data_IF_952708772597
#
_entry.id   IF_952708772597
#
_cell.length_a   1.000
_cell.length_b   1.000
_cell.length_c   1.000
_cell.angle_alpha   90.00
_cell.angle_beta   90.00
_cell.angle_gamma   90.00
#
_symmetry.space_group_name_H-M   'P 1'
#
loop_
_entity.id
_entity.type
_entity.pdbx_description
1 polymer ?
#
# COMPACT_ATOMS: atom_id res chain seq x y z
N UNK A 1 65.17 -9.12 -39.60
CA UNK A 1 64.78 -9.42 -38.05
C UNK A 1 63.99 -8.53 -37.39
N UNK A 2 62.85 -8.32 -37.01
CA UNK A 2 62.13 -7.56 -35.95
C UNK A 2 61.14 -8.68 -35.43
N UNK A 3 60.94 -8.06 -34.21
CA UNK A 3 60.62 -8.95 -33.17
C UNK A 3 59.11 -9.35 -33.12
N UNK A 4 58.35 -10.53 -32.85
CA UNK A 4 56.98 -10.83 -32.69
C UNK A 4 56.16 -9.97 -31.13
N UNK A 5 55.46 -9.40 -31.28
CA UNK A 5 54.38 -8.96 -30.81
C UNK A 5 53.44 -9.60 -30.34
N UNK A 6 53.92 -10.47 -28.89
CA UNK A 6 53.12 -11.47 -28.18
C UNK A 6 51.81 -10.79 -27.38
N UNK A 7 50.70 -11.24 -28.39
CA UNK A 7 49.58 -10.53 -27.57
C UNK A 7 49.06 -11.45 -26.27
N UNK A 8 48.79 -10.93 -25.02
CA UNK A 8 48.18 -11.82 -24.15
C UNK A 8 46.67 -12.12 -24.14
N UNK A 9 46.66 -13.64 -24.20
CA UNK A 9 44.68 -13.71 -24.14
C UNK A 9 44.00 -13.21 -23.30
N UNK A 10 42.96 -12.68 -23.84
CA UNK A 10 41.90 -12.20 -23.07
C UNK A 10 40.68 -13.50 -22.59
N UNK A 11 41.14 -13.55 -21.15
CA UNK A 11 40.18 -14.33 -20.76
C UNK A 11 38.76 -14.36 -20.68
N UNK A 12 37.88 -15.24 -21.17
CA UNK A 12 36.08 -15.02 -21.09
C UNK A 12 35.74 -14.69 -19.16
N UNK A 13 35.33 -13.14 -19.43
CA UNK A 13 34.47 -13.00 -18.11
C UNK A 13 33.38 -14.11 -18.50
N UNK A 14 33.05 -14.69 -16.86
CA UNK A 14 32.39 -15.74 -16.37
C UNK A 14 30.92 -14.60 -16.15
N UNK A 15 29.92 -15.35 -16.37
CA UNK A 15 28.69 -15.12 -16.19
C UNK A 15 28.67 -13.99 -15.21
N UNK A 16 27.62 -12.90 -15.12
CA UNK A 16 27.86 -12.12 -14.51
C UNK A 16 26.93 -12.49 -12.96
N UNK A 17 27.44 -12.13 -12.06
CA UNK A 17 27.10 -12.80 -10.20
C UNK A 17 25.04 -12.25 -9.98
N UNK A 18 24.96 -12.80 -9.70
CA UNK A 18 23.02 -12.33 -9.81
C UNK A 18 23.42 -10.44 -8.83
N UNK A 19 22.56 -10.05 -9.37
CA UNK A 19 22.21 -8.92 -8.28
C UNK A 19 21.64 -9.09 -7.42
N UNK A 20 21.99 -8.72 -6.10
CA UNK A 20 21.11 -8.64 -4.99
C UNK A 20 19.66 -8.08 -5.64
N UNK A 21 18.37 -8.44 -4.79
CA UNK A 21 17.64 -7.88 -5.27
C UNK A 21 17.45 -6.28 -4.20
N UNK A 22 16.93 -5.43 -5.44
CA UNK A 22 16.48 -3.93 -4.68
C UNK A 22 15.72 -4.00 -3.60
N UNK A 23 16.07 -2.83 -2.43
CA UNK A 23 15.28 -2.76 -1.22
C UNK A 23 13.83 -2.81 -1.25
N UNK A 24 13.08 -3.44 -1.16
CA UNK A 24 11.18 -3.39 -0.94
C UNK A 24 11.06 -2.13 0.02
N UNK A 25 10.47 -1.07 -0.57
CA UNK A 25 9.92 -0.36 0.12
C UNK A 25 9.34 -0.74 1.17
N UNK A 26 9.82 0.23 2.71
CA UNK A 26 9.48 -0.25 3.85
C UNK A 26 7.80 0.38 3.90
N UNK A 27 6.53 -0.65 4.69
CA UNK A 27 5.40 -0.25 4.57
C UNK A 27 5.18 1.37 5.14
N UNK A 28 4.71 2.27 4.68
CA UNK A 28 4.18 3.12 4.96
C UNK A 28 3.25 3.24 6.25
N UNK A 29 3.36 3.72 7.35
CA UNK A 29 2.43 3.47 8.62
C UNK A 29 1.60 4.42 8.54
N UNK A 30 0.08 4.29 8.89
CA UNK A 30 -0.83 4.76 8.66
C UNK A 30 -1.53 5.10 10.35
N UNK A 31 -1.33 6.18 10.63
CA UNK A 31 -1.68 6.82 11.78
C UNK A 31 -2.93 7.38 11.94
N UNK A 32 -3.62 7.77 12.73
CA UNK A 32 -4.70 8.11 13.61
C UNK A 32 -5.03 8.50 15.02
N UNK A 33 -6.02 9.54 14.88
CA UNK A 33 -6.98 9.63 16.23
C UNK A 33 -8.04 9.83 16.42
N UNK A 34 -8.69 9.40 17.57
CA UNK A 34 -10.15 9.68 17.66
C UNK A 34 -10.29 9.76 18.82
N UNK A 35 -11.58 10.33 19.28
CA UNK A 35 -12.03 10.40 20.34
C UNK A 35 -12.36 9.14 20.97
N UNK A 36 -12.55 8.79 22.77
CA UNK A 36 -12.96 8.26 23.45
C UNK A 36 -14.23 7.42 23.01
N UNK A 37 -15.20 8.71 22.63
CA UNK A 37 -16.58 8.23 22.40
C UNK A 37 -16.74 7.86 20.56
N UNK A 38 -16.10 7.89 20.00
CA UNK A 38 -15.81 7.63 18.27
C UNK A 38 -16.80 6.06 18.10
N UNK A 39 -15.78 5.04 19.10
CA UNK A 39 -16.17 3.33 18.60
C UNK A 39 -17.32 3.07 19.23
N UNK A 40 -17.73 3.68 20.60
CA UNK A 40 -18.83 3.62 21.26
C UNK A 40 -19.93 4.29 20.30
N UNK A 41 -20.02 5.25 19.61
CA UNK A 41 -21.00 5.54 18.81
C UNK A 41 -21.14 4.56 17.78
N UNK A 42 -19.97 4.04 16.96
CA UNK A 42 -20.38 3.23 15.86
C UNK A 42 -21.16 1.84 16.33
N UNK A 43 -20.84 1.74 17.70
CA UNK A 43 -21.47 0.65 18.17
C UNK A 43 -22.82 0.46 18.65
N UNK A 44 -23.18 1.70 19.30
CA UNK A 44 -24.27 2.48 19.86
C UNK A 44 -25.36 2.33 18.02
N UNK A 45 -24.58 3.12 17.13
CA UNK A 45 -25.92 2.92 16.25
C UNK A 45 -25.47 1.51 15.00
N UNK A 46 -24.62 0.42 15.14
CA UNK A 46 -24.72 -0.67 14.78
C UNK A 46 -24.18 -0.72 13.21
N UNK A 47 -23.26 0.61 12.76
CA UNK A 47 -22.87 1.05 11.93
C UNK A 47 -21.46 0.37 11.15
N UNK A 48 -21.12 0.82 9.86
CA UNK A 48 -19.68 1.11 10.05
C UNK A 48 -19.25 1.97 8.97
N UNK A 49 -18.40 2.75 8.75
CA UNK A 49 -18.34 4.19 8.25
C UNK A 49 -17.07 3.86 7.96
N UNK A 50 -17.18 4.07 6.24
CA UNK A 50 -16.27 4.41 5.20
C UNK A 50 -15.97 5.79 4.89
N UNK A 51 -14.38 5.82 4.78
CA UNK A 51 -14.10 7.21 4.62
C UNK A 51 -13.01 7.22 3.31
N UNK A 52 -13.22 7.88 2.40
CA UNK A 52 -12.29 8.04 0.93
C UNK A 52 -11.61 9.68 1.63
N UNK A 53 -10.31 8.73 1.10
CA UNK A 53 -9.18 9.99 1.49
C UNK A 53 -8.28 10.57 -0.32
N UNK A 54 -9.11 11.43 -0.47
CA UNK A 54 -8.40 11.90 -1.62
C UNK A 54 -6.81 12.12 -2.45
N UNK A 55 -6.32 12.73 -0.86
CA UNK A 55 -4.86 12.75 -1.21
C UNK A 55 -4.10 11.87 -0.85
N UNK A 56 -4.27 10.79 -0.02
CA UNK A 56 -3.61 9.78 0.47
C UNK A 56 -4.15 8.70 -0.49
N UNK A 57 -4.88 8.27 -1.15
CA UNK A 57 -5.04 7.31 -1.82
C UNK A 57 -5.48 6.21 -0.96
N UNK A 58 -6.55 6.60 0.04
CA UNK A 58 -7.28 5.51 1.02
C UNK A 58 -8.53 5.36 0.89
N UNK A 59 -9.04 4.35 1.09
CA UNK A 59 -10.64 3.87 1.24
C UNK A 59 -10.29 3.24 2.99
N UNK A 60 -11.03 3.90 3.82
CA UNK A 60 -10.96 3.56 5.30
C UNK A 60 -12.31 3.08 5.57
N UNK A 61 -12.39 1.66 6.46
CA UNK A 61 -13.28 0.93 6.59
C UNK A 61 -13.51 1.15 7.94
N UNK A 62 -14.05 1.72 8.76
CA UNK A 62 -14.05 2.18 10.28
C UNK A 62 -15.65 1.05 11.14
N UNK A 63 -15.00 0.38 12.42
CA UNK A 63 -16.21 0.08 12.94
C UNK A 63 -15.59 -0.39 14.40
N UNK A 64 -16.69 -0.36 14.99
CA UNK A 64 -16.28 -0.62 16.31
C UNK A 64 -15.85 -2.60 16.12
N UNK A 65 -14.97 -2.98 17.40
CA UNK A 65 -14.91 -4.27 17.30
C UNK A 65 -14.08 -4.40 18.79
N UNK A 66 -14.76 -5.39 19.41
CA UNK A 66 -13.86 -6.18 20.67
C UNK A 66 -13.81 -4.92 21.65
N UNK A 67 -14.22 -3.76 21.85
CA UNK A 67 -14.22 -2.61 22.72
C UNK A 67 -12.94 -1.70 22.14
N UNK A 68 -12.65 -1.97 20.82
CA UNK A 68 -11.65 -0.69 19.95
C UNK A 68 -12.19 -0.48 18.41
N UNK A 69 -11.46 0.45 18.12
CA UNK A 69 -11.82 0.78 16.87
C UNK A 69 -10.68 -0.27 15.82
N UNK A 70 -11.82 -0.71 15.31
CA UNK A 70 -11.09 -1.66 13.66
C UNK A 70 -10.85 -0.93 12.62
N UNK A 71 -9.81 -0.59 11.90
CA UNK A 71 -9.82 0.21 10.63
C UNK A 71 -8.93 -1.13 9.59
N UNK A 72 -9.57 -1.11 8.47
CA UNK A 72 -9.14 -1.86 6.91
C UNK A 72 -9.04 -0.34 6.35
N UNK A 73 -7.93 -0.87 5.73
CA UNK A 73 -7.36 0.39 4.85
C UNK A 73 -7.09 -0.91 3.50
N UNK A 74 -7.67 0.50 2.92
CA UNK A 74 -7.05 0.17 1.18
C UNK A 74 -6.99 1.29 0.43
N UNK A 75 -6.09 0.65 -0.93
CA UNK A 75 -5.79 2.09 -1.33
C UNK A 75 -6.12 1.98 -2.94
N UNK A 76 -6.65 2.89 -3.35
CA UNK A 76 -7.11 2.91 -4.58
C UNK A 76 -6.65 4.43 -5.06
N UNK A 77 -6.76 4.30 -6.37
CA UNK A 77 -6.34 5.54 -7.13
C UNK A 77 -7.31 6.42 -7.31
N UNK A 78 -7.29 7.84 -6.43
CA UNK A 78 -8.28 8.96 -6.36
C UNK A 78 -9.29 8.37 -6.10
N UNK A 79 -9.69 8.08 -5.45
CA UNK A 79 -11.36 7.71 -4.47
C UNK A 79 -11.87 8.93 -4.15
N UNK A 80 -12.65 9.06 -5.15
CA UNK A 80 -13.84 10.31 -5.81
C UNK A 80 -15.09 10.13 -5.55
N UNK A 81 -15.55 9.20 -5.40
CA UNK A 81 -16.86 8.87 -5.12
C UNK A 81 -17.45 7.27 -4.02
N UNK A 82 -18.42 7.57 -3.34
CA UNK A 82 -18.60 6.36 -2.57
C UNK A 82 -20.65 5.91 -2.71
N UNK A 83 -20.53 5.07 -3.12
CA UNK A 83 -22.12 4.74 -2.77
C UNK A 83 -21.83 3.19 -2.09
N UNK A 84 -22.90 3.05 -1.32
CA UNK A 84 -23.40 1.35 -0.71
C UNK A 84 -24.64 1.38 -0.23
N UNK A 85 -24.93 0.40 -0.33
CA UNK A 85 -26.19 -0.37 -0.04
C UNK A 85 -25.90 -1.69 1.18
N UNK A 86 -27.01 -2.39 1.73
CA UNK A 86 -26.95 -3.80 2.42
C UNK A 86 -25.65 -4.77 2.15
N UNK A 87 -25.74 -4.44 1.04
CA UNK A 87 -24.74 -5.68 0.46
C UNK A 87 -23.47 -5.46 -0.08
N UNK A 88 -23.27 -3.89 -1.07
CA UNK A 88 -22.36 -3.96 -1.30
C UNK A 88 -21.52 -2.14 -1.35
N UNK A 89 -20.85 -1.96 -1.82
CA UNK A 89 -20.22 -0.39 -2.02
C UNK A 89 -19.58 -0.36 -3.46
N UNK A 90 -20.09 0.73 -4.13
CA UNK A 90 -19.20 1.01 -5.17
C UNK A 90 -18.40 2.09 -5.21
N UNK A 91 -17.57 1.99 -5.48
CA UNK A 91 -16.13 2.97 -5.32
C UNK A 91 -15.87 3.43 -6.74
N UNK A 92 -15.84 5.10 -7.28
CA UNK A 92 -15.06 5.46 -8.24
C UNK A 92 -14.17 6.05 -7.84
N UNK A 93 -13.40 5.77 -9.12
CA UNK A 93 -11.82 6.02 -9.20
C UNK A 93 -11.31 6.60 -9.79
N UNK A 94 -10.07 7.36 -10.38
CA UNK A 94 -9.48 7.66 -11.26
C UNK A 94 -8.64 7.16 -11.91
N UNK A 95 -8.51 6.74 -13.02
CA UNK A 95 -8.02 6.20 -13.97
C UNK A 95 -6.03 6.98 -14.33
#
# INVERSE_FOLDING_TARGET
>A
MSPASTVPGRKPAGPPAPRPPAPQPAPVAFHYTQTDSFGPLLRQLGVSLLVTTYQANKLLVLREQGGGLSILVRTFDRPMGLAADARRIALGTRD
#
